data_IF_174407367238
#
_entry.id   IF_174407367238
#
_cell.length_a   1.000
_cell.length_b   1.000
_cell.length_c   1.000
_cell.angle_alpha   90.00
_cell.angle_beta   90.00
_cell.angle_gamma   90.00
#
_symmetry.space_group_name_H-M   'P 1'
#
loop_
_entity.id
_entity.type
_entity.pdbx_description
1 polymer ?
#
# COMPACT_ATOMS: atom_id res chain seq x y z
N UNK A 1 14.00 10.77 -11.45
CA UNK A 1 12.78 10.07 -10.80
C UNK A 1 12.99 10.09 -9.44
N UNK A 2 12.16 10.46 -8.33
CA UNK A 2 11.79 10.43 -6.70
C UNK A 2 11.30 8.92 -6.92
N UNK A 3 12.02 7.75 -5.51
CA UNK A 3 11.91 6.81 -5.08
C UNK A 3 10.48 6.44 -4.83
N UNK A 4 10.00 7.68 -3.79
CA UNK A 4 8.82 8.20 -3.11
C UNK A 4 7.85 7.95 -4.49
N UNK A 5 8.12 8.89 -5.39
CA UNK A 5 7.34 8.81 -6.72
C UNK A 5 7.00 7.97 -7.77
N UNK A 6 7.88 6.37 -7.78
CA UNK A 6 7.41 5.69 -8.54
C UNK A 6 6.48 4.49 -7.76
N UNK A 7 6.98 4.33 -6.14
CA UNK A 7 6.22 4.20 -5.03
C UNK A 7 4.17 4.50 -4.84
N UNK A 8 4.21 6.01 -5.50
CA UNK A 8 3.09 6.64 -5.24
C UNK A 8 2.35 6.42 -6.75
N UNK A 9 2.86 6.65 -7.57
CA UNK A 9 1.85 5.84 -8.83
C UNK A 9 1.55 4.36 -8.83
N UNK A 10 2.75 3.36 -8.28
CA UNK A 10 2.26 2.01 -8.61
C UNK A 10 1.34 1.65 -7.36
N UNK A 11 1.28 2.24 -5.98
CA UNK A 11 0.00 2.16 -5.27
C UNK A 11 -1.21 3.03 -5.88
N UNK A 12 -0.95 4.17 -6.48
CA UNK A 12 -2.40 4.98 -6.61
C UNK A 12 -3.06 3.97 -8.14
N UNK A 13 -2.67 3.19 -8.89
CA UNK A 13 -3.10 1.89 -9.70
C UNK A 13 -3.94 0.92 -8.72
N UNK A 14 -3.82 1.08 -8.25
CA UNK A 14 -4.21 0.02 -6.83
C UNK A 14 -5.42 0.61 -5.86
N UNK A 15 -5.74 2.13 -6.35
CA UNK A 15 -7.46 2.36 -5.89
C UNK A 15 -6.52 2.97 -4.46
N UNK A 16 -5.32 3.15 -4.14
CA UNK A 16 -4.75 3.80 -2.81
C UNK A 16 -3.67 5.07 -2.87
N UNK A 17 -4.09 6.23 -1.87
CA UNK A 17 -3.01 7.15 -2.01
C UNK A 17 -1.84 6.98 -0.76
N UNK A 18 -0.56 7.15 -1.02
CA UNK A 18 0.67 6.76 0.05
C UNK A 18 1.12 8.72 0.01
N UNK A 19 1.58 9.00 1.26
CA UNK A 19 2.40 9.61 1.65
C UNK A 19 3.92 9.64 2.61
N UNK A 20 4.56 10.31 2.44
CA UNK A 20 5.62 10.39 2.66
C UNK A 20 5.54 10.29 4.78
N UNK A 21 6.01 9.49 5.22
CA UNK A 21 5.92 9.43 6.75
C UNK A 21 6.91 9.14 7.73
N UNK A 22 7.98 10.20 8.37
CA UNK A 22 8.58 10.36 9.30
C UNK A 22 10.07 10.93 8.07
N UNK A 23 11.17 10.95 8.46
CA UNK A 23 11.86 11.57 7.65
C UNK A 23 12.84 10.77 6.71
N UNK A 24 12.61 9.46 6.41
CA UNK A 24 13.04 8.56 5.41
C UNK A 24 11.90 7.55 4.30
N UNK A 25 12.07 7.52 3.24
CA UNK A 25 11.64 6.74 2.66
C UNK A 25 12.36 5.55 2.05
N UNK A 26 12.26 4.06 2.04
CA UNK A 26 12.69 2.96 1.48
C UNK A 26 11.36 1.95 0.98
N UNK A 27 11.62 1.68 -0.09
CA UNK A 27 10.94 0.24 -0.24
C UNK A 27 11.47 -0.39 -1.40
N UNK A 28 11.31 -2.07 -0.82
CA UNK A 28 11.63 -3.23 -1.50
C UNK A 28 10.29 -3.82 -1.69
N UNK A 29 9.96 -4.32 -2.66
CA UNK A 29 8.74 -5.36 -3.63
C UNK A 29 8.73 -6.09 -4.29
N UNK A 30 8.37 -7.13 -4.30
CA UNK A 30 8.44 -8.31 -5.07
C UNK A 30 7.14 -8.98 -5.04
N UNK A 31 6.92 -8.94 -6.35
CA UNK A 31 5.64 -9.42 -6.88
C UNK A 31 5.08 -10.30 -7.18
N UNK A 32 4.63 -11.86 -6.66
CA UNK A 32 4.28 -13.33 -6.90
C UNK A 32 2.88 -13.32 -7.36
N UNK A 33 2.79 -14.14 -8.46
CA UNK A 33 1.37 -14.07 -8.74
C UNK A 33 1.22 -16.03 -9.23
N UNK A 34 -0.01 -15.92 -8.54
CA UNK A 34 -0.58 -17.53 -8.14
C UNK A 34 -2.12 -17.55 -8.92
N UNK A 35 -1.76 -17.51 -10.04
CA UNK A 35 -3.67 -17.65 -10.29
C UNK A 35 -4.36 -16.08 -10.04
N UNK A 36 -5.65 -16.51 -8.96
CA UNK A 36 -5.98 -15.42 -8.57
C UNK A 36 -5.37 -14.72 -7.62
N UNK A 37 -4.63 -15.36 -7.08
CA UNK A 37 -3.87 -14.89 -5.85
C UNK A 37 -2.99 -13.76 -6.31
N UNK A 38 -2.43 -12.79 -5.82
CA UNK A 38 -1.34 -11.80 -5.82
C UNK A 38 -0.65 -11.84 -4.46
N UNK A 39 0.41 -12.03 -4.15
CA UNK A 39 1.22 -12.22 -3.03
C UNK A 39 2.29 -10.85 -3.07
N UNK A 40 2.59 -9.93 -2.10
CA UNK A 40 3.41 -8.76 -2.25
C UNK A 40 4.28 -9.29 -1.10
N UNK A 41 5.77 -9.22 -1.27
CA UNK A 41 6.73 -9.39 -0.29
C UNK A 41 7.55 -8.21 -0.34
N UNK A 42 6.95 -7.65 0.92
CA UNK A 42 8.03 -6.08 0.61
C UNK A 42 8.18 -5.39 2.11
N UNK A 43 9.33 -4.56 1.82
CA UNK A 43 10.10 -3.79 3.09
C UNK A 43 9.59 -2.49 2.58
N UNK A 44 9.29 -1.79 3.59
CA UNK A 44 8.75 -0.14 3.58
C UNK A 44 9.18 0.56 4.94
N UNK A 45 10.19 1.72 4.54
CA UNK A 45 10.38 2.46 5.84
C UNK A 45 9.72 4.10 5.19
N UNK A 46 8.94 4.50 6.33
CA UNK A 46 8.05 5.43 6.20
C UNK A 46 7.22 6.03 5.34
N UNK A 47 6.36 5.30 5.24
CA UNK A 47 4.66 5.46 4.15
C UNK A 47 3.63 5.22 5.12
N UNK A 48 2.80 6.13 4.55
CA UNK A 48 1.31 6.51 5.02
C UNK A 48 0.49 5.78 3.64
N UNK A 49 -0.84 5.02 4.52
CA UNK A 49 -1.58 4.55 3.39
C UNK A 49 -2.54 4.98 3.94
N UNK A 50 -3.51 5.38 2.29
CA UNK A 50 -5.08 5.92 3.08
C UNK A 50 -5.84 5.33 1.34
N UNK A 51 -6.80 5.08 1.98
CA UNK A 51 -7.96 4.69 0.85
C UNK A 51 -9.02 5.77 1.20
N UNK A 52 -9.20 6.89 0.18
CA UNK A 52 -10.35 7.23 0.20
C UNK A 52 -12.14 7.22 0.37
N UNK A 53 -13.15 7.26 0.30
CA UNK A 53 -14.23 6.59 0.26
C UNK A 53 -14.50 6.81 -1.21
N UNK A 54 -14.12 7.37 -2.11
CA UNK A 54 -14.62 7.80 -3.58
C UNK A 54 -13.48 6.32 -4.51
N UNK A 55 -12.23 6.64 -4.08
CA UNK A 55 -11.14 5.26 -4.34
C UNK A 55 -11.78 4.06 -4.07
N UNK A 56 -12.81 3.62 -2.96
CA UNK A 56 -13.25 2.54 -1.90
C UNK A 56 -14.77 2.23 -3.03
N UNK A 57 -15.59 3.12 -3.66
CA UNK A 57 -16.46 3.03 -4.78
C UNK A 57 -15.85 2.95 -6.12
N UNK A 58 -14.90 3.65 -6.46
CA UNK A 58 -14.85 3.38 -7.59
C UNK A 58 -14.10 2.06 -8.03
N UNK A 59 -13.51 1.51 -7.11
CA UNK A 59 -12.12 0.49 -7.84
C UNK A 59 -13.23 -1.04 -8.08
N UNK A 60 -14.80 -1.30 -7.51
CA UNK A 60 -15.54 -2.53 -7.93
C UNK A 60 -14.14 -3.75 -7.45
N UNK A 61 -13.46 -3.35 -6.89
CA UNK A 61 -12.22 -4.73 -6.14
C UNK A 61 -12.46 -5.08 -5.12
N UNK A 62 -13.44 -6.62 -5.29
CA UNK A 62 -13.86 -7.33 -4.57
C UNK A 62 -12.75 -8.39 -3.83
N UNK A 63 -11.62 -7.54 -3.53
CA UNK A 63 -9.95 -8.13 -3.22
C UNK A 63 -10.35 -8.13 -1.66
N UNK A 64 -10.10 -9.17 -1.08
CA UNK A 64 -9.62 -9.29 0.24
C UNK A 64 -8.40 -9.01 -0.14
N UNK A 65 -7.40 -8.40 1.08
CA UNK A 65 -6.07 -7.66 1.34
C UNK A 65 -5.95 -8.21 3.03
N UNK A 66 -5.27 -8.96 3.06
CA UNK A 66 -4.52 -9.56 4.27
C UNK A 66 -3.14 -9.11 3.86
N UNK A 67 -2.91 -8.46 5.10
CA UNK A 67 -1.30 -8.06 5.42
C UNK A 67 -0.73 -8.85 6.86
N UNK A 68 0.41 -10.02 6.84
CA UNK A 68 1.10 -10.25 7.79
C UNK A 68 2.16 -9.26 7.88
N UNK A 69 2.40 -8.54 8.99
CA UNK A 69 3.70 -8.08 9.70
C UNK A 69 4.74 -8.67 9.95
N UNK A 70 5.44 -9.22 9.60
CA UNK A 70 6.70 -10.14 9.67
C UNK A 70 7.88 -9.63 10.51
N UNK A 71 7.86 -8.39 10.46
CA UNK A 71 8.63 -7.26 11.59
C UNK A 71 8.37 -5.77 11.73
N UNK A 72 8.95 -5.01 12.49
CA UNK A 72 8.35 -3.43 12.69
C UNK A 72 7.30 -3.01 13.09
N UNK A 73 6.53 -1.75 13.00
CA UNK A 73 5.26 -1.60 13.17
C UNK A 73 4.44 -1.17 12.12
N UNK A 74 3.50 -1.46 12.22
CA UNK A 74 2.11 -0.75 11.45
C UNK A 74 1.43 -0.51 12.75
N UNK A 75 1.10 0.62 12.02
CA UNK A 75 -0.42 1.56 12.86
C UNK A 75 -1.83 1.77 11.84
N UNK A 76 -2.59 0.94 11.80
CA UNK A 76 -4.09 1.15 11.11
C UNK A 76 -4.91 1.56 12.16
N UNK A 77 -5.48 2.95 11.82
CA UNK A 77 -6.46 3.24 11.99
C UNK A 77 -7.84 2.63 11.38
N UNK A 78 -9.19 3.13 12.52
CA UNK A 78 -10.54 2.67 11.62
C UNK A 78 -10.44 4.05 10.86
N UNK A 79 -10.89 3.54 9.38
CA UNK A 79 -11.48 4.18 8.19
C UNK A 79 -12.12 5.32 9.18
N UNK A 80 -11.66 6.33 8.66
CA UNK A 80 -12.85 7.99 9.77
C UNK A 80 -14.26 7.40 9.79
N UNK A 81 -14.54 8.43 11.09
CA UNK A 81 -15.88 8.75 11.59
C UNK A 81 -16.44 9.38 10.57
#
# INVERSE_FOLDING_TARGET
MDSFGLYHDMVQSSGATTSVFGETFEATIAAHHFGRLTLFDRQIIGAGHKRDAAQIQRDGFDHFYLQVLRSGQMVSGRSGG
#
